data_IF_416217546408
#
_entry.id   IF_416217546408
#
_cell.length_a   1.000
_cell.length_b   1.000
_cell.length_c   1.000
_cell.angle_alpha   90.00
_cell.angle_beta   90.00
_cell.angle_gamma   90.00
#
_symmetry.space_group_name_H-M   'P 1'
#
loop_
_entity.id
_entity.type
_entity.pdbx_description
1 polymer ?
#
# COMPACT_ATOMS: atom_id res chain seq x y z
N UNK A 1 -7.76 -0.45 -3.53
CA UNK A 1 -7.38 -2.11 -3.59
C UNK A 1 -7.09 -1.96 -6.01
N UNK A 2 -5.99 -2.94 -5.70
CA UNK A 2 -5.61 -2.76 -7.12
C UNK A 2 -6.39 -3.46 -8.11
N UNK A 3 -6.29 -3.42 -9.26
CA UNK A 3 -7.04 -4.03 -10.16
C UNK A 3 -6.54 -4.59 -10.94
N UNK A 4 -7.05 -5.87 -11.57
CA UNK A 4 -6.19 -6.37 -12.60
C UNK A 4 -7.10 -6.65 -13.85
N UNK A 5 -6.53 -6.30 -14.72
CA UNK A 5 -7.56 -6.25 -16.68
C UNK A 5 -7.05 -6.95 -17.45
N UNK A 6 -7.99 -8.39 -18.26
CA UNK A 6 -7.21 -8.89 -19.28
C UNK A 6 -6.94 -8.29 -20.47
N UNK A 7 -5.59 -8.08 -21.21
CA UNK A 7 -5.37 -7.73 -22.25
C UNK A 7 -5.90 -8.50 -23.81
N UNK A 8 -6.66 -7.23 -24.54
CA UNK A 8 -7.29 -7.91 -25.22
C UNK A 8 -6.48 -9.28 -26.52
N UNK A 9 -7.01 -10.81 -26.68
CA UNK A 9 -6.11 -11.29 -27.09
C UNK A 9 -4.93 -11.31 -28.33
N UNK A 10 -3.52 -11.27 -28.85
CA UNK A 10 -2.74 -10.94 -29.70
C UNK A 10 -2.47 -9.60 -29.73
N UNK A 11 -2.80 -8.70 -28.49
CA UNK A 11 -2.36 -7.40 -28.24
C UNK A 11 -0.69 -7.69 -27.94
N UNK A 12 0.04 -8.09 -27.24
CA UNK A 12 0.96 -9.12 -26.64
C UNK A 12 0.89 -10.22 -27.06
N UNK A 13 2.76 -10.55 -27.86
CA UNK A 13 2.91 -12.29 -28.00
C UNK A 13 4.33 -12.12 -27.80
N UNK A 14 4.77 -13.22 -27.54
CA UNK A 14 5.92 -13.30 -27.02
C UNK A 14 6.56 -14.47 -27.99
N UNK A 15 7.91 -13.36 -28.88
CA UNK A 15 8.16 -14.49 -30.13
C UNK A 15 9.61 -15.00 -29.64
N UNK A 16 9.77 -16.34 -28.14
CA UNK A 16 11.25 -16.22 -28.29
C UNK A 16 11.38 -15.31 -26.79
N UNK A 17 12.61 -14.97 -26.76
CA UNK A 17 12.71 -13.46 -25.75
C UNK A 17 12.41 -12.42 -25.86
N UNK A 18 11.39 -12.03 -26.79
CA UNK A 18 11.13 -10.63 -27.61
C UNK A 18 9.59 -10.66 -27.02
N UNK A 19 8.96 -9.37 -26.39
CA UNK A 19 7.90 -9.13 -26.69
C UNK A 19 7.78 -8.61 -28.00
N UNK A 20 6.39 -8.50 -28.85
CA UNK A 20 6.02 -7.98 -29.90
C UNK A 20 4.21 -7.59 -29.42
N UNK A 21 4.19 -6.41 -30.36
CA UNK A 21 2.77 -5.50 -29.75
C UNK A 21 2.52 -5.26 -31.34
N UNK A 22 1.42 -6.25 -30.97
CA UNK A 22 0.06 -6.52 -32.65
C UNK A 22 -0.90 -5.42 -32.21
N UNK A 23 -0.19 -4.05 -32.64
CA UNK A 23 -1.82 -2.98 -32.28
C UNK A 23 -2.91 -2.70 -33.71
N UNK A 24 -2.82 -3.83 -34.61
CA UNK A 24 -3.15 -3.81 -35.88
C UNK A 24 -4.89 -3.64 -35.68
N UNK A 25 -5.53 -4.30 -34.78
CA UNK A 25 -6.96 -4.30 -34.44
C UNK A 25 -7.53 -3.44 -33.17
N UNK A 26 -6.75 -2.46 -32.59
CA UNK A 26 -7.40 -1.98 -31.10
C UNK A 26 -7.64 -0.35 -31.29
N UNK A 27 -9.12 -0.85 -31.09
CA UNK A 27 -9.53 0.64 -30.75
C UNK A 27 -9.71 1.15 -29.45
N UNK A 28 -10.00 2.20 -28.66
CA UNK A 28 -9.43 2.82 -27.27
C UNK A 28 -10.58 1.88 -26.77
N UNK A 29 -11.76 1.51 -26.87
CA UNK A 29 -13.08 0.90 -26.63
C UNK A 29 -12.56 -0.75 -26.17
N UNK A 30 -11.98 -1.17 -27.07
CA UNK A 30 -11.58 -2.90 -26.82
C UNK A 30 -10.73 -3.05 -25.94
N UNK A 31 -10.03 -2.34 -25.79
CA UNK A 31 -9.27 -2.40 -24.13
C UNK A 31 -9.73 -2.35 -23.03
N UNK A 32 -10.96 -1.51 -22.80
CA UNK A 32 -11.88 -0.72 -21.93
C UNK A 32 -12.98 -1.70 -21.31
N UNK A 33 -13.15 -2.76 -22.09
CA UNK A 33 -14.22 -3.44 -22.61
C UNK A 33 -14.01 -4.54 -21.71
N UNK A 34 -12.96 -5.10 -21.03
CA UNK A 34 -12.78 -5.85 -20.23
C UNK A 34 -13.30 -5.34 -19.12
N UNK A 35 -13.67 -6.40 -17.71
CA UNK A 35 -14.22 -6.42 -16.85
C UNK A 35 -12.40 -5.94 -16.07
N UNK A 36 -12.39 -4.87 -15.36
CA UNK A 36 -11.68 -4.97 -14.17
C UNK A 36 -11.75 -5.61 -13.16
N UNK A 37 -10.67 -6.14 -12.61
CA UNK A 37 -11.40 -7.34 -11.21
C UNK A 37 -10.49 -6.47 -10.22
N UNK A 38 -11.05 -6.29 -8.93
CA UNK A 38 -10.61 -6.27 -7.80
C UNK A 38 -9.53 -7.28 -7.08
N UNK A 39 -8.63 -7.24 -6.94
CA UNK A 39 -7.72 -8.10 -5.94
C UNK A 39 -7.30 -7.62 -4.77
N UNK A 40 -7.13 -8.31 -3.49
CA UNK A 40 -6.38 -7.93 -2.48
C UNK A 40 -5.25 -8.20 -1.90
N UNK A 41 -4.25 -9.30 -2.40
CA UNK A 41 -3.25 -10.05 -1.71
C UNK A 41 -2.92 -10.48 -3.43
N UNK A 42 -1.11 -10.34 -3.04
CA UNK A 42 -0.60 -11.16 -3.58
C UNK A 42 0.13 -12.20 -2.88
N UNK A 43 -0.13 -13.64 -3.65
CA UNK A 43 0.71 -14.72 -3.21
C UNK A 43 1.67 -15.34 -3.97
N UNK A 44 2.78 -15.63 -3.40
CA UNK A 44 3.78 -15.58 -4.04
C UNK A 44 4.82 -16.32 -3.52
N UNK A 45 5.80 -17.28 -4.54
CA UNK A 45 6.69 -18.49 -4.19
C UNK A 45 7.66 -17.87 -4.68
N UNK A 46 8.18 -16.44 -4.30
CA UNK A 46 9.43 -15.99 -4.42
C UNK A 46 10.79 -16.46 -3.25
N UNK A 47 12.06 -16.76 -3.97
CA UNK A 47 13.36 -16.98 -3.52
C UNK A 47 13.73 -15.83 -2.74
N UNK A 48 13.51 -14.49 -3.81
CA UNK A 48 13.91 -13.54 -3.25
C UNK A 48 13.13 -12.31 -2.58
N UNK A 49 12.47 -12.79 -1.79
CA UNK A 49 11.84 -12.15 -0.59
C UNK A 49 11.20 -10.51 -0.86
N UNK A 50 10.04 -9.82 -1.57
CA UNK A 50 9.82 -9.02 -1.79
C UNK A 50 10.16 -8.20 -2.96
N UNK A 51 11.09 -8.96 -3.96
CA UNK A 51 10.71 -8.06 -5.63
C UNK A 51 10.55 -9.48 -6.10
N UNK A 52 9.47 -9.05 -7.40
CA UNK A 52 9.51 -10.10 -8.62
C UNK A 52 9.94 -9.26 -9.87
N UNK A 53 11.29 -10.48 -10.24
CA UNK A 53 11.59 -10.16 -11.84
C UNK A 53 10.91 -10.94 -12.56
N UNK A 54 10.90 -10.75 -13.52
CA UNK A 54 10.45 -11.43 -15.29
C UNK A 54 11.11 -12.89 -14.79
N UNK A 55 9.58 -13.64 -14.97
CA UNK A 55 9.59 -15.25 -14.28
C UNK A 55 9.26 -15.72 -13.30
N UNK A 56 9.16 -14.86 -12.21
CA UNK A 56 8.66 -15.18 -11.13
C UNK A 56 7.08 -15.57 -11.02
N UNK A 57 6.48 -16.54 -10.38
CA UNK A 57 5.51 -16.55 -10.21
C UNK A 57 4.84 -15.84 -8.86
N UNK A 58 3.47 -15.92 -9.31
CA UNK A 58 2.64 -14.89 -8.87
C UNK A 58 1.36 -15.28 -8.95
N UNK A 59 0.64 -15.32 -7.52
CA UNK A 59 -1.44 -15.12 -7.81
C UNK A 59 -1.81 -14.04 -7.08
N UNK A 60 -2.89 -13.50 -7.84
CA UNK A 60 -3.46 -12.77 -7.17
C UNK A 60 -5.00 -13.41 -6.32
N UNK A 61 -5.12 -12.78 -4.94
CA UNK A 61 -5.70 -13.28 -4.62
C UNK A 61 -6.84 -12.12 -3.86
N UNK A 62 -8.39 -12.62 -3.73
CA UNK A 62 -9.18 -11.91 -2.79
C UNK A 62 -9.40 -11.69 -1.94
N UNK A 63 -9.83 -10.82 -1.09
CA UNK A 63 -10.00 -10.76 1.10
C UNK A 63 -10.44 -11.66 1.44
N UNK A 64 -10.58 -13.10 0.96
CA UNK A 64 -10.86 -14.37 1.59
C UNK A 64 -9.95 -15.36 1.16
N UNK A 65 -8.64 -14.83 0.47
CA UNK A 65 -7.71 -15.53 0.03
C UNK A 65 -7.62 -16.62 -1.02
N UNK A 66 -8.91 -16.66 -1.58
CA UNK A 66 -9.33 -17.43 -2.48
C UNK A 66 -8.42 -16.87 -4.01
N UNK A 67 -7.75 -17.84 -4.67
CA UNK A 67 -7.19 -17.39 -5.82
C UNK A 67 -7.62 -17.25 -6.94
N UNK A 68 -8.08 -15.82 -7.21
CA UNK A 68 -8.48 -15.58 -8.41
C UNK A 68 -7.92 -15.78 -9.88
N UNK A 69 -6.41 -15.82 -9.99
CA UNK A 69 -5.71 -15.87 -11.04
C UNK A 69 -4.29 -16.00 -10.73
N UNK A 70 -3.58 -17.18 -11.67
CA UNK A 70 -1.87 -17.51 -11.03
C UNK A 70 -1.48 -17.24 -12.53
N UNK A 71 -0.28 -17.00 -12.39
CA UNK A 71 0.77 -16.74 -13.41
C UNK A 71 1.99 -16.39 -13.11
N UNK A 72 2.95 -15.73 -14.26
CA UNK A 72 4.19 -15.30 -14.21
C UNK A 72 4.32 -13.82 -14.16
N UNK A 73 5.33 -13.10 -13.55
CA UNK A 73 5.41 -11.30 -13.49
C UNK A 73 6.21 -11.25 -15.04
N UNK A 74 6.17 -10.45 -15.93
CA UNK A 74 6.82 -10.10 -17.21
C UNK A 74 7.52 -8.59 -17.52
N UNK A 75 6.66 -7.88 -16.43
CA UNK A 75 8.15 -6.57 -16.24
C UNK A 75 6.64 -5.48 -16.23
N UNK A 76 7.37 -4.19 -16.13
CA UNK A 76 6.82 -2.97 -16.24
C UNK A 76 5.77 -2.55 -17.57
N UNK A 77 4.54 -1.93 -17.51
CA UNK A 77 3.87 -1.95 -19.11
C UNK A 77 3.44 -0.53 -18.81
N UNK A 78 3.73 0.09 -19.99
CA UNK A 78 3.04 1.68 -20.75
C UNK A 78 2.09 1.63 -21.12
N UNK A 79 1.05 1.47 -21.01
CA UNK A 79 -0.05 1.81 -22.40
C UNK A 79 -0.10 3.67 -22.53
N UNK A 80 0.05 4.01 -23.59
CA UNK A 80 -0.14 5.45 -24.52
C UNK A 80 -0.90 5.43 -25.83
N UNK A 81 -1.34 6.42 -25.63
CA UNK A 81 -2.01 6.67 -27.51
C UNK A 81 -0.90 7.90 -28.39
N UNK A 82 -0.74 7.60 -29.53
CA UNK A 82 -0.17 8.56 -30.26
C UNK A 82 -0.99 10.00 -30.52
N UNK A 83 -0.63 11.01 -30.02
CA UNK A 83 -1.22 12.21 -30.00
C UNK A 83 -2.24 12.57 -31.39
N UNK A 84 -3.75 12.75 -31.59
CA UNK A 84 -3.71 12.86 -32.87
C UNK A 84 -4.49 14.64 -32.39
N UNK A 85 -4.16 15.30 -33.53
CA UNK A 85 -4.77 16.41 -34.32
C UNK A 85 -5.88 16.45 -34.99
N UNK A 86 -6.84 17.29 -33.94
CA UNK A 86 -8.45 17.57 -34.69
C UNK A 86 -8.17 18.98 -34.80
N UNK A 87 -8.74 19.51 -35.86
CA UNK A 87 -9.10 20.69 -36.74
C UNK A 87 -10.33 21.41 -36.68
N UNK A 88 -9.62 22.15 -35.57
CA UNK A 88 -10.95 23.38 -35.49
C UNK A 88 -10.99 24.69 -36.21
N UNK A 89 -10.49 24.52 -37.44
CA UNK A 89 -10.60 25.56 -38.76
C UNK A 89 -9.45 26.21 -39.01
N UNK A 90 -8.74 26.72 -39.54
CA UNK A 90 -7.84 27.22 -40.72
C UNK A 90 -6.79 27.68 -39.26
N UNK A 91 -6.98 28.38 -38.27
CA UNK A 91 -6.14 28.40 -37.36
C UNK A 91 -5.69 27.98 -36.33
N UNK A 92 -6.88 26.88 -36.10
CA UNK A 92 -6.60 26.31 -34.57
C UNK A 92 -6.47 24.60 -35.01
N UNK A 93 -5.63 23.98 -33.93
CA UNK A 93 -5.31 22.73 -33.98
C UNK A 93 -5.59 22.34 -32.85
N UNK A 94 -6.10 21.30 -32.24
CA UNK A 94 -6.26 20.37 -31.09
C UNK A 94 -5.67 19.23 -30.91
N UNK A 95 -4.71 19.13 -30.43
CA UNK A 95 -4.21 17.78 -30.04
C UNK A 95 -5.05 16.86 -28.80
N UNK A 96 -4.96 15.83 -28.91
CA UNK A 96 -5.52 15.12 -27.71
C UNK A 96 -4.59 13.89 -27.89
N UNK A 97 -4.76 13.31 -26.49
CA UNK A 97 -3.53 12.28 -25.95
C UNK A 97 -4.71 11.33 -24.58
N UNK A 98 -4.61 10.24 -24.27
CA UNK A 98 -5.31 10.11 -23.41
C UNK A 98 -4.18 9.82 -22.38
N UNK A 99 -4.03 9.71 -21.09
CA UNK A 99 -3.05 9.88 -19.80
C UNK A 99 -2.52 8.23 -20.65
N UNK A 100 -1.17 8.32 -20.42
CA UNK A 100 -0.62 6.57 -20.22
C UNK A 100 -1.17 6.25 -19.07
N UNK A 101 -1.31 5.09 -19.14
CA UNK A 101 -1.27 3.75 -18.05
C UNK A 101 0.32 3.22 -17.43
N UNK A 102 0.06 2.85 -16.78
CA UNK A 102 1.36 2.26 -15.96
C UNK A 102 0.97 1.23 -15.00
N UNK A 103 1.71 0.14 -15.74
CA UNK A 103 1.21 -0.83 -14.66
C UNK A 103 2.35 -1.88 -14.72
N UNK A 104 1.77 -3.05 -14.15
CA UNK A 104 2.39 -3.86 -14.33
C UNK A 104 1.98 -5.39 -14.76
N UNK A 105 3.12 -6.23 -15.95
CA UNK A 105 2.25 -6.82 -16.85
C UNK A 105 2.15 -8.28 -15.95
N UNK A 106 1.27 -9.24 -16.25
CA UNK A 106 1.59 -10.54 -15.83
C UNK A 106 1.04 -11.41 -16.99
N UNK A 107 1.38 -13.17 -17.27
CA UNK A 107 0.72 -13.56 -18.03
C UNK A 107 0.34 -15.28 -17.01
N UNK A 108 -1.22 -15.36 -17.63
CA UNK A 108 -1.50 -16.96 -17.24
C UNK A 108 -0.70 -17.77 -17.59
N UNK A 109 -1.42 -19.06 -17.27
CA UNK A 109 -0.62 -20.11 -17.73
C UNK A 109 -1.08 -20.66 -19.23
N UNK A 110 -2.22 -20.24 -19.27
CA UNK A 110 -3.08 -19.91 -20.89
C UNK A 110 -2.43 -19.37 -22.08
N UNK A 111 -1.25 -18.14 -21.48
CA UNK A 111 -0.90 -17.52 -22.04
C UNK A 111 -1.41 -15.91 -22.58
N UNK A 112 -2.55 -15.88 -21.71
CA UNK A 112 -3.23 -14.51 -21.82
C UNK A 112 -2.34 -13.54 -20.45
N UNK A 113 -2.67 -11.92 -20.97
CA UNK A 113 -2.06 -10.88 -20.74
C UNK A 113 -2.68 -10.34 -19.84
N UNK A 114 -2.14 -9.96 -18.74
CA UNK A 114 -3.53 -8.81 -18.06
C UNK A 114 -2.40 -7.63 -17.27
N UNK A 115 -2.64 -7.07 -17.15
CA UNK A 115 -2.46 -5.52 -16.57
C UNK A 115 -2.72 -5.42 -15.24
N UNK A 116 -1.67 -5.46 -14.57
CA UNK A 116 -2.27 -4.85 -12.76
C UNK A 116 -1.60 -3.21 -12.41
N UNK A 117 -2.77 -2.95 -12.14
CA UNK A 117 -2.72 -1.58 -11.97
C UNK A 117 -3.40 -1.07 -10.40
N UNK A 118 -2.91 0.43 -9.95
CA UNK A 118 -3.67 1.13 -8.93
C UNK A 118 -4.98 1.40 -9.30
N UNK A 119 -5.38 1.77 -10.73
CA UNK A 119 -6.93 2.55 -11.18
C UNK A 119 -6.97 1.69 -11.97
N UNK A 120 -8.20 1.10 -12.40
CA UNK A 120 -8.74 0.38 -13.40
C UNK A 120 -8.62 0.65 -15.12
N UNK A 121 -8.14 -0.08 -16.05
CA UNK A 121 -8.37 0.48 -17.40
C UNK A 121 -9.27 0.30 -17.92
N UNK A 122 -10.75 1.02 -17.21
CA UNK A 122 -11.86 1.46 -17.35
C UNK A 122 -12.10 3.30 -18.15
N UNK A 123 -13.31 3.48 -18.63
CA UNK A 123 -13.38 4.92 -18.93
C UNK A 123 -13.34 6.39 -18.15
N UNK A 124 -13.82 5.22 -16.90
CA UNK A 124 -13.79 6.52 -15.38
C UNK A 124 -12.43 6.65 -15.22
N UNK A 125 -11.66 5.73 -15.28
CA UNK A 125 -10.27 6.07 -14.95
C UNK A 125 -8.99 6.38 -15.79
N UNK A 126 -9.61 6.15 -17.27
CA UNK A 126 -8.87 6.87 -18.13
C UNK A 126 -9.14 8.84 -18.51
N UNK A 127 -7.94 9.15 -18.33
CA UNK A 127 -7.98 10.72 -18.54
C UNK A 127 -7.68 11.40 -19.78
N UNK A 128 -8.48 11.98 -20.54
CA UNK A 128 -7.90 12.72 -21.73
C UNK A 128 -7.38 14.30 -21.57
N UNK A 129 -5.96 14.08 -22.10
CA UNK A 129 -5.05 15.21 -22.18
C UNK A 129 -5.45 15.88 -23.42
N UNK A 130 -5.68 17.11 -23.45
CA UNK A 130 -6.07 18.32 -24.61
C UNK A 130 -4.80 19.57 -24.42
N UNK A 131 -3.99 19.59 -25.68
CA UNK A 131 -3.00 20.43 -26.16
C UNK A 131 -3.40 21.18 -27.48
N UNK A 132 -3.59 22.62 -26.61
CA UNK A 132 -3.69 23.50 -28.17
C UNK A 132 -2.61 24.83 -27.92
N UNK A 133 -1.69 25.50 -29.04
CA UNK A 133 -1.55 26.69 -29.30
C UNK A 133 -2.46 27.87 -29.74
N UNK A 134 -1.97 28.86 -28.47
CA UNK A 134 -2.72 29.77 -29.09
C UNK A 134 -1.90 31.51 -28.94
N UNK A 135 -1.70 32.10 -29.87
CA UNK A 135 -1.30 33.20 -29.57
C UNK A 135 0.75 32.89 -29.32
N UNK A 136 1.12 31.74 -29.60
CA UNK A 136 2.33 31.59 -29.41
C UNK A 136 2.29 31.01 -27.75
N UNK A 137 1.45 30.39 -27.19
CA UNK A 137 1.30 30.13 -25.94
C UNK A 137 0.91 28.68 -26.22
N UNK A 138 1.50 27.42 -25.76
CA UNK A 138 0.45 25.96 -25.60
C UNK A 138 -0.27 26.46 -23.96
N UNK A 139 -1.55 25.33 -24.18
CA UNK A 139 -2.17 25.66 -23.10
C UNK A 139 -2.72 23.83 -23.11
N UNK A 140 -2.73 23.18 -21.94
CA UNK A 140 -2.94 22.02 -21.36
C UNK A 140 -4.04 21.99 -20.49
N UNK A 141 -4.61 20.98 -20.93
CA UNK A 141 -6.20 20.26 -19.68
C UNK A 141 -6.27 18.64 -19.78
N UNK A 142 -6.13 18.44 -18.63
CA UNK A 142 -7.01 16.99 -18.65
C UNK A 142 -8.64 16.99 -17.72
N UNK A 143 -8.84 15.95 -18.38
CA UNK A 143 -10.35 15.74 -17.50
C UNK A 143 -10.43 14.45 -17.62
N UNK A 144 -11.56 14.07 -16.56
CA UNK A 144 -11.83 12.77 -16.69
C UNK A 144 -12.52 11.67 -18.20
N UNK A 145 -13.05 12.63 -18.67
CA UNK A 145 -13.60 12.87 -20.24
C UNK A 145 -13.34 13.23 -21.04
N UNK A 146 -13.51 13.28 -22.58
CA UNK A 146 -13.71 14.63 -23.13
C UNK A 146 -14.34 15.62 -22.88
N UNK A 147 -15.25 15.69 -22.45
CA UNK A 147 -16.11 16.65 -21.60
C UNK A 147 -15.47 17.68 -21.09
N UNK A 148 -15.10 17.25 -19.94
CA UNK A 148 -14.60 17.45 -18.88
C UNK A 148 -12.86 18.24 -19.46
N UNK A 149 -12.55 17.78 -19.89
CA UNK A 149 -11.02 18.18 -20.87
C UNK A 149 -11.00 19.02 -21.27
N UNK A 150 -12.57 19.01 -22.36
CA UNK A 150 -12.68 19.96 -23.64
C UNK A 150 -13.20 21.60 -22.46
N UNK A 151 -13.64 20.95 -21.37
CA UNK A 151 -14.26 22.55 -20.64
C UNK A 151 -13.34 23.05 -19.91
N UNK A 152 -12.41 22.46 -19.17
CA UNK A 152 -11.24 22.76 -18.60
C UNK A 152 -10.43 23.73 -19.60
N UNK A 153 -10.24 23.26 -20.80
CA UNK A 153 -9.21 23.93 -21.59
C UNK A 153 -10.09 25.36 -22.10
N UNK A 154 -11.39 25.29 -22.45
CA UNK A 154 -12.09 26.19 -22.83
C UNK A 154 -11.88 27.38 -21.77
N UNK A 155 -11.92 27.37 -20.72
CA UNK A 155 -12.15 27.68 -19.56
C UNK A 155 -10.47 28.39 -19.49
N UNK A 156 -10.00 27.84 -19.76
CA UNK A 156 -7.75 27.95 -19.69
C UNK A 156 -7.69 29.02 -20.54
N UNK A 157 -8.46 28.79 -21.69
CA UNK A 157 -7.64 29.48 -22.82
C UNK A 157 -8.93 31.22 -23.02
N UNK A 158 -9.49 31.03 -22.12
CA UNK A 158 -10.92 32.25 -22.35
C UNK A 158 -10.53 33.56 -22.67
N UNK A 159 -9.56 33.66 -21.55
CA UNK A 159 -9.07 35.12 -21.23
C UNK A 159 -8.23 35.69 -21.98
N UNK A 160 -7.71 34.93 -22.92
CA UNK A 160 -6.69 35.19 -24.20
C UNK A 160 -6.83 36.12 -24.86
N UNK A 161 -6.29 37.66 -24.88
CA UNK A 161 -6.65 38.49 -25.58
C UNK A 161 -7.37 38.16 -26.97
N UNK A 162 -8.27 39.29 -27.92
CA UNK A 162 -8.00 39.00 -29.02
C UNK A 162 -9.13 37.47 -29.56
N UNK A 163 -8.42 36.54 -29.34
CA UNK A 163 -8.70 35.28 -29.84
C UNK A 163 -9.60 34.31 -28.81
N UNK A 164 -9.47 34.11 -27.41
CA UNK A 164 -9.69 33.65 -26.40
C UNK A 164 -11.11 32.83 -26.12
N UNK A 165 -12.11 33.87 -26.43
CA UNK A 165 -13.17 33.24 -26.29
C UNK A 165 -13.89 32.91 -27.81
N UNK A 166 -13.36 33.12 -28.66
CA UNK A 166 -13.50 32.17 -29.89
C UNK A 166 -13.00 31.15 -30.12
N UNK A 167 -11.57 31.07 -29.21
CA UNK A 167 -11.51 29.38 -29.46
C UNK A 167 -11.86 28.23 -28.55
N UNK A 168 -12.15 29.18 -27.06
CA UNK A 168 -13.11 28.56 -26.20
C UNK A 168 -14.24 28.36 -27.07
N UNK A 169 -14.85 28.76 -27.60
CA UNK A 169 -16.34 28.36 -28.35
C UNK A 169 -15.83 27.23 -29.17
N UNK A 170 -14.67 27.68 -29.87
CA UNK A 170 -14.55 26.29 -30.87
C UNK A 170 -14.37 25.09 -30.06
N UNK A 171 -13.47 25.42 -29.00
CA UNK A 171 -13.32 23.79 -27.85
C UNK A 171 -14.46 23.01 -27.80
N UNK A 172 -15.37 23.53 -26.95
CA UNK A 172 -16.28 23.09 -26.37
C UNK A 172 -17.29 22.37 -27.88
N UNK A 173 -16.92 23.08 -28.83
CA UNK A 173 -17.70 23.09 -29.74
C UNK A 173 -17.20 21.11 -30.55
N UNK A 174 -16.09 21.06 -30.13
CA UNK A 174 -14.89 19.68 -30.57
C UNK A 174 -15.30 18.61 -30.20
N UNK A 175 -16.46 18.14 -29.09
CA UNK A 175 -16.68 17.10 -28.46
C UNK A 175 -16.66 15.71 -29.25
N UNK A 176 -17.64 15.71 -30.41
CA UNK A 176 -17.68 14.31 -31.29
C UNK A 176 -16.63 14.13 -32.02
N UNK A 177 -15.62 15.64 -32.65
CA UNK A 177 -14.35 15.04 -33.25
C UNK A 177 -13.20 14.74 -32.84
N UNK A 178 -13.25 15.44 -31.59
CA UNK A 178 -12.40 14.74 -30.60
C UNK A 178 -12.60 12.85 -30.48
N UNK A 179 -13.80 12.85 -29.58
CA UNK A 179 -14.29 11.27 -29.80
C UNK A 179 -13.83 10.28 -30.65
N UNK A 180 -14.64 10.92 -31.98
CA UNK A 180 -14.30 10.22 -33.04
C UNK A 180 -12.51 9.91 -33.37
N UNK A 181 -11.93 11.17 -32.85
CA UNK A 181 -10.30 10.62 -33.32
C UNK A 181 -9.17 10.09 -32.19
N UNK A 182 -9.71 9.85 -30.74
CA UNK A 182 -9.29 9.16 -30.16
C UNK A 182 -9.71 7.82 -30.35
N UNK A 183 -11.08 7.55 -30.63
CA UNK A 183 -11.23 6.12 -30.96
C UNK A 183 -10.76 5.64 -32.15
N UNK A 184 -10.20 6.38 -32.88
CA UNK A 184 -9.11 5.54 -34.28
C UNK A 184 -7.77 6.11 -33.94
N UNK A 185 -7.01 6.83 -32.46
CA UNK A 185 -5.62 6.95 -32.10
C UNK A 185 -4.97 5.44 -32.25
N UNK A 186 -3.77 5.41 -32.24
CA UNK A 186 -3.12 4.10 -32.71
C UNK A 186 -2.49 4.41 -30.99
N UNK A 187 -2.73 3.26 -30.67
CA UNK A 187 -1.81 2.71 -28.85
C UNK A 187 -0.61 2.53 -29.30
N UNK A 188 0.36 2.86 -28.57
CA UNK A 188 1.25 2.14 -28.36
C UNK A 188 1.50 1.59 -26.91
N UNK A 189 1.93 0.25 -26.83
CA UNK A 189 2.13 -0.17 -25.66
C UNK A 189 3.60 -0.13 -25.54
N UNK A 190 4.49 -0.06 -24.28
CA UNK A 190 6.05 -0.15 -23.95
C UNK A 190 5.81 -1.38 -23.17
N UNK A 191 6.74 -2.34 -23.15
CA UNK A 191 7.08 -3.23 -21.95
C UNK A 191 8.35 -3.30 -21.61
N UNK A 192 8.77 -3.02 -20.41
CA UNK A 192 10.53 -2.76 -19.85
C UNK A 192 10.39 -4.72 -18.95
N UNK A 193 10.95 -5.35 -19.98
CA UNK A 193 10.76 -7.22 -18.88
C UNK A 193 11.86 -6.89 -17.50
N UNK A 194 12.93 -5.91 -17.65
CA UNK A 194 13.91 -5.13 -16.53
C UNK A 194 13.10 -4.53 -15.22
N UNK A 195 12.20 -3.97 -15.47
CA UNK A 195 11.20 -3.60 -14.59
C UNK A 195 11.03 -5.08 -13.36
N UNK A 196 10.79 -4.33 -12.23
CA UNK A 196 10.70 -5.00 -10.90
C UNK A 196 9.83 -4.63 -9.97
N UNK A 197 8.52 -5.60 -10.10
CA UNK A 197 8.01 -5.28 -8.58
C UNK A 197 8.02 -5.31 -7.26
N UNK A 198 8.44 -4.08 -6.84
CA UNK A 198 8.22 -4.10 -5.53
C UNK A 198 6.93 -4.77 -4.66
N UNK A 199 7.11 -6.20 -3.76
CA UNK A 199 5.97 -6.23 -3.52
C UNK A 199 6.05 -5.30 -1.99
N UNK A 200 4.89 -4.61 -2.15
CA UNK A 200 4.93 -3.99 -0.48
C UNK A 200 4.91 -5.14 0.57
N UNK A 201 5.39 -5.02 1.50
CA UNK A 201 5.14 -5.44 2.83
C UNK A 201 3.93 -4.93 3.18
N UNK A 202 2.54 -4.84 2.44
CA UNK A 202 1.33 -4.96 3.37
C UNK A 202 1.28 -5.49 4.32
N UNK A 203 1.01 -5.20 5.46
CA UNK A 203 1.06 -5.81 7.05
C UNK A 203 2.40 -7.13 7.47
N UNK A 204 3.07 -5.19 8.03
CA UNK A 204 4.21 -5.52 9.30
C UNK A 204 3.08 -5.82 9.95
N UNK A 205 3.13 -7.40 10.88
CA UNK A 205 2.22 -7.93 11.66
C UNK A 205 2.67 -7.25 12.87
N UNK A 206 1.79 -7.21 14.04
CA UNK A 206 1.59 -7.10 15.26
C UNK A 206 2.68 -7.31 15.61
N UNK A 207 3.71 -6.98 16.30
CA UNK A 207 5.19 -7.74 16.71
C UNK A 207 6.42 -7.23 17.99
N UNK A 208 6.87 -8.14 18.74
CA UNK A 208 7.37 -7.71 19.35
C UNK A 208 9.24 -7.52 18.40
N UNK A 209 9.96 -6.32 18.62
CA UNK A 209 11.10 -6.23 18.23
C UNK A 209 12.24 -7.19 19.64
N UNK A 210 13.26 -7.60 18.45
CA UNK A 210 14.39 -8.41 19.16
C UNK A 210 15.01 -7.67 20.83
N UNK A 211 14.95 -8.61 21.30
CA UNK A 211 15.64 -8.23 22.79
C UNK A 211 14.68 -7.67 24.12
N UNK A 212 13.14 -7.11 23.22
CA UNK A 212 12.04 -7.54 23.93
C UNK A 212 11.40 -8.29 25.02
N UNK A 213 12.00 -8.00 26.38
CA UNK A 213 11.57 -8.92 27.89
C UNK A 213 10.47 -9.36 27.37
N UNK A 214 10.02 -10.69 28.06
CA UNK A 214 9.34 -11.13 28.71
C UNK A 214 9.17 -11.89 29.89
N UNK A 215 7.88 -11.63 30.19
CA UNK A 215 7.74 -12.29 32.05
C UNK A 215 7.33 -13.87 32.28
N UNK A 216 8.22 -14.21 32.99
CA UNK A 216 8.50 -15.73 32.53
C UNK A 216 8.14 -16.20 34.39
N UNK A 217 7.77 -17.23 34.77
CA UNK A 217 8.01 -17.53 36.24
C UNK A 217 9.37 -17.77 36.84
N UNK A 218 10.11 -17.61 36.22
CA UNK A 218 12.03 -17.48 36.46
C UNK A 218 12.63 -16.12 36.35
N UNK A 219 11.58 -15.25 36.09
CA UNK A 219 12.07 -13.80 35.85
C UNK A 219 12.20 -13.46 34.05
N UNK A 220 12.08 -12.28 33.88
CA UNK A 220 11.74 -12.13 32.37
C UNK A 220 13.34 -12.41 31.25
N UNK A 221 12.83 -13.05 30.20
CA UNK A 221 13.89 -13.88 29.00
C UNK A 221 13.24 -12.27 28.14
N UNK A 222 14.63 -12.90 27.14
CA UNK A 222 14.12 -12.15 26.09
C UNK A 222 13.37 -12.64 24.54
N UNK A 223 12.51 -12.08 24.11
CA UNK A 223 12.05 -12.98 23.08
C UNK A 223 12.20 -13.60 22.34
N UNK A 224 13.27 -13.60 21.65
CA UNK A 224 13.98 -14.63 20.36
C UNK A 224 14.60 -15.63 21.16
N UNK A 225 14.47 -15.64 22.89
CA UNK A 225 15.19 -17.27 23.33
C UNK A 225 14.06 -17.78 24.02
N UNK A 226 12.96 -17.49 23.47
CA UNK A 226 11.86 -18.55 23.96
C UNK A 226 11.57 -19.08 22.50
N UNK A 227 10.97 -20.74 22.75
CA UNK A 227 10.11 -21.34 21.77
C UNK A 227 8.87 -22.07 22.57
N UNK A 228 8.12 -22.89 21.86
CA UNK A 228 7.45 -23.61 22.11
C UNK A 228 7.38 -24.73 22.91
N UNK A 229 6.33 -24.18 24.14
CA UNK A 229 6.62 -25.24 24.88
C UNK A 229 6.81 -24.54 26.44
N UNK A 230 7.39 -23.12 26.31
CA UNK A 230 8.06 -22.41 27.64
C UNK A 230 6.86 -21.77 28.28
N UNK A 231 7.06 -21.78 29.29
CA UNK A 231 6.01 -20.80 30.22
C UNK A 231 5.95 -19.18 30.31
N UNK A 232 5.25 -18.68 29.70
CA UNK A 232 5.11 -17.21 30.31
C UNK A 232 3.89 -16.45 30.92
N UNK A 233 3.96 -15.64 31.96
CA UNK A 233 2.90 -14.70 32.45
C UNK A 233 2.15 -13.97 32.06
N UNK A 234 0.89 -14.25 32.18
CA UNK A 234 0.04 -13.83 32.13
C UNK A 234 0.05 -12.42 33.03
N UNK A 235 -0.46 -11.15 32.66
CA UNK A 235 -0.80 -10.05 33.70
C UNK A 235 -1.37 -10.29 34.78
N UNK A 236 -2.44 -11.30 35.11
CA UNK A 236 -2.60 -12.10 35.91
C UNK A 236 -2.00 -12.70 36.90
N UNK A 237 -0.49 -12.14 36.48
CA UNK A 237 0.33 -13.36 36.97
C UNK A 237 0.20 -15.10 37.14
N UNK A 238 -0.75 -15.66 36.20
CA UNK A 238 -0.83 -16.81 35.64
C UNK A 238 0.06 -17.39 34.70
N UNK A 239 0.60 -18.33 34.86
CA UNK A 239 1.70 -19.19 33.72
C UNK A 239 0.71 -19.71 32.28
N UNK A 240 1.34 -19.52 31.10
CA UNK A 240 0.88 -19.73 29.94
C UNK A 240 1.54 -20.37 29.38
N UNK A 241 1.22 -21.52 28.70
CA UNK A 241 2.38 -22.24 27.78
C UNK A 241 2.45 -21.63 26.02
N UNK A 242 3.17 -21.46 26.19
CA UNK A 242 4.13 -20.53 24.23
C UNK A 242 3.50 -21.92 23.50
N UNK A 243 2.29 -21.69 22.64
CA UNK A 243 2.10 -22.68 21.22
C UNK A 243 3.51 -22.45 19.99
N UNK A 244 3.48 -21.26 19.93
CA UNK A 244 4.78 -21.19 18.82
C UNK A 244 5.09 -19.52 18.92
N UNK A 245 6.34 -19.20 18.71
CA UNK A 245 6.97 -17.89 18.44
C UNK A 245 7.12 -18.02 16.97
N UNK A 246 6.72 -16.86 16.10
CA UNK A 246 6.79 -16.72 14.88
C UNK A 246 8.09 -15.63 15.19
N UNK A 247 8.57 -15.34 13.33
CA UNK A 247 10.13 -14.45 13.86
C UNK A 247 9.32 -14.18 12.11
N UNK A 248 10.34 -12.59 11.96
CA UNK A 248 10.04 -12.00 10.46
C UNK A 248 11.15 -10.95 10.89
N UNK A 249 12.32 -11.45 9.60
CA UNK A 249 13.13 -10.66 9.42
C UNK A 249 13.00 -9.58 8.19
N UNK A 250 13.14 -8.09 8.50
CA UNK A 250 12.88 -7.22 8.03
C UNK A 250 14.32 -6.28 7.57
N UNK A 251 14.18 -6.18 6.24
CA UNK A 251 15.26 -4.85 5.89
C UNK A 251 14.77 -3.31 6.00
N UNK A 252 15.47 -2.53 6.92
CA UNK A 252 15.14 -1.34 6.88
C UNK A 252 15.32 -0.37 6.00
N UNK A 253 15.73 -0.43 4.82
CA UNK A 253 15.82 0.10 3.92
C UNK A 253 14.33 0.01 2.43
N UNK A 254 13.36 -0.91 2.82
CA UNK A 254 12.32 -1.32 2.60
C UNK A 254 11.09 -0.84 3.07
N UNK A 255 10.87 -0.55 4.72
CA UNK A 255 10.38 -0.27 5.17
C UNK A 255 10.31 1.76 5.24
N UNK A 256 8.65 2.17 4.93
CA UNK A 256 8.36 3.60 5.42
C UNK A 256 8.22 3.62 6.62
N UNK A 257 8.34 5.42 6.70
CA UNK A 257 8.38 5.72 8.63
C UNK A 257 7.15 5.21 9.22
N UNK A 258 6.57 4.94 8.48
CA UNK A 258 5.09 4.42 9.56
C UNK A 258 4.96 2.93 10.11
N UNK A 259 6.14 2.49 9.14
CA UNK A 259 6.30 0.61 9.10
C UNK A 259 7.50 0.36 10.22
N UNK A 260 8.31 1.69 10.54
CA UNK A 260 9.57 1.17 11.34
C UNK A 260 8.81 1.32 12.66
N UNK A 261 9.69 0.40 14.35
CA UNK A 261 8.68 -0.07 14.89
C UNK A 261 8.96 1.19 15.89
N UNK A 262 8.06 1.87 16.80
CA UNK A 262 7.53 2.41 17.77
C UNK A 262 8.51 2.21 19.07
N UNK A 263 9.11 3.26 19.33
CA UNK A 263 9.76 3.08 20.99
C UNK A 263 8.83 3.71 21.87
N UNK A 264 8.21 2.95 22.60
CA UNK A 264 7.54 3.34 23.83
C UNK A 264 8.42 3.42 25.12
N UNK A 265 9.04 4.70 25.46
CA UNK A 265 9.97 4.92 26.34
C UNK A 265 9.48 4.70 27.92
N UNK A 266 10.86 3.83 28.85
CA UNK A 266 10.81 3.82 29.93
C UNK A 266 9.59 4.06 30.59
N UNK A 267 8.61 4.20 31.31
CA UNK A 267 8.14 5.29 32.06
C UNK A 267 6.87 5.76 31.74
N UNK A 268 6.96 5.12 30.17
CA UNK A 268 5.73 6.79 29.42
C UNK A 268 4.31 6.58 29.60
N UNK A 269 4.03 4.56 29.63
CA UNK A 269 2.82 4.55 29.59
C UNK A 269 1.49 4.93 31.53
N UNK A 270 2.89 5.39 32.38
CA UNK A 270 2.62 5.46 33.40
C UNK A 270 2.89 4.33 34.40
N UNK A 271 2.96 4.93 35.79
CA UNK A 271 3.09 3.63 36.91
C UNK A 271 4.60 3.19 36.57
N UNK A 272 5.43 3.73 36.15
CA UNK A 272 6.69 3.02 35.50
C UNK A 272 6.95 2.20 34.78
N UNK A 273 5.90 1.96 33.82
CA UNK A 273 5.61 1.23 32.87
C UNK A 273 5.93 1.49 31.12
N UNK A 274 6.47 1.48 30.08
CA UNK A 274 7.32 -0.03 30.58
C UNK A 274 8.55 0.24 31.05
N UNK A 275 9.00 -0.72 32.31
CA UNK A 275 9.95 -0.48 32.92
C UNK A 275 11.76 -0.14 32.49
N UNK A 276 11.45 -0.81 30.88
CA UNK A 276 12.88 -0.14 29.80
C UNK A 276 12.35 -0.17 28.66
N UNK A 277 12.94 0.80 27.79
CA UNK A 277 12.36 0.86 26.26
C UNK A 277 11.81 -0.33 25.70
N UNK A 278 10.73 -0.18 25.43
CA UNK A 278 9.80 -1.24 24.50
C UNK A 278 9.82 -0.88 23.18
N UNK A 279 9.73 -1.44 22.16
CA UNK A 279 10.02 -1.29 20.65
C UNK A 279 8.96 -2.72 20.02
N UNK A 280 7.77 -2.05 19.10
CA UNK A 280 6.74 -3.00 18.72
C UNK A 280 6.76 -2.58 17.14
N UNK A 281 5.84 -3.38 16.32
CA UNK A 281 5.15 -2.52 15.62
C UNK A 281 4.23 -1.61 15.90
N UNK A 282 3.82 -0.78 14.57
CA UNK A 282 2.73 0.56 14.92
C UNK A 282 1.60 -0.30 15.37
N UNK A 283 1.03 -1.40 14.82
CA UNK A 283 -0.15 -2.30 15.01
C UNK A 283 -0.20 -2.99 16.49
N UNK A 284 0.80 -3.46 17.36
CA UNK A 284 0.88 -4.10 18.01
C UNK A 284 -0.06 -3.49 19.07
N UNK A 285 -1.02 -4.19 20.11
CA UNK A 285 -2.03 -3.68 20.91
C UNK A 285 -0.88 -3.58 21.95
N UNK A 286 -0.88 -2.55 22.90
CA UNK A 286 -0.85 -2.66 24.27
C UNK A 286 -2.29 -2.29 24.75
N UNK A 287 -2.15 -2.95 26.35
CA UNK A 287 -3.50 -3.06 26.94
C UNK A 287 -2.86 -1.68 27.97
N UNK A 288 -4.45 -1.10 27.51
CA UNK A 288 -4.17 0.37 28.75
C UNK A 288 -5.46 0.48 28.94
N UNK A 289 -5.79 0.57 30.56
CA UNK A 289 -6.94 0.92 30.90
C UNK A 289 -8.48 -0.28 29.99
N UNK A 290 -7.74 -1.41 30.35
CA UNK A 290 -8.89 -2.75 29.72
C UNK A 290 -9.20 -2.56 28.12
N UNK A 291 -8.17 -1.40 27.82
CA UNK A 291 -8.22 -1.47 26.09
C UNK A 291 -7.09 -1.59 25.61
N UNK A 292 -6.85 -2.20 23.91
CA UNK A 292 -6.21 -2.79 23.13
C UNK A 292 -6.14 -1.67 22.31
N UNK A 293 -5.02 -1.37 22.77
CA UNK A 293 -4.49 0.26 21.91
C UNK A 293 -3.10 -0.11 21.00
N UNK A 294 -3.30 -0.46 19.77
CA UNK A 294 -2.35 -0.14 18.79
C UNK A 294 -1.07 1.04 18.94
N UNK A 295 -0.33 0.35 19.04
CA UNK A 295 1.20 1.29 19.69
C UNK A 295 1.36 2.34 18.84
N UNK A 296 1.00 2.66 17.74
CA UNK A 296 0.94 3.83 16.55
C UNK A 296 -0.41 4.88 17.27
N UNK A 297 -1.23 4.21 17.20
CA UNK A 297 -2.00 5.20 18.23
C UNK A 297 -1.96 6.14 19.08
N UNK A 298 -0.95 5.42 20.14
CA UNK A 298 -0.25 6.06 21.51
C UNK A 298 0.83 6.96 20.78
N UNK A 299 1.25 7.28 19.53
CA UNK A 299 2.80 7.99 19.33
C UNK A 299 2.25 9.47 19.27
N UNK A 300 3.15 10.14 20.21
CA UNK A 300 2.99 11.85 21.15
C UNK A 300 3.91 12.64 20.45
N UNK A 301 4.86 11.80 19.82
CA UNK A 301 6.29 12.65 19.22
C UNK A 301 7.05 13.15 20.28
N UNK A 302 7.48 12.44 21.45
CA UNK A 302 8.44 12.52 22.34
C UNK A 302 8.96 11.24 23.52
N UNK A 303 8.09 10.80 24.44
CA UNK A 303 7.85 9.56 24.87
C UNK A 303 7.53 8.29 24.13
N UNK A 304 6.61 8.87 23.30
CA UNK A 304 6.03 7.43 22.19
C UNK A 304 6.59 7.94 21.12
N UNK A 305 7.59 7.45 20.42
CA UNK A 305 7.88 8.03 19.03
C UNK A 305 8.07 6.38 17.90
N UNK A 306 7.92 6.77 16.93
CA UNK A 306 8.34 6.07 15.41
C UNK A 306 10.09 5.66 15.54
N UNK A 307 11.16 5.12 15.78
CA UNK A 307 12.46 4.92 15.87
C UNK A 307 12.82 5.20 13.86
N UNK A 308 14.30 6.37 14.14
CA UNK A 308 14.50 6.75 13.18
C UNK A 308 15.09 5.59 12.47
N UNK A 309 14.80 5.30 11.15
CA UNK A 309 15.64 4.45 10.57
C UNK A 309 17.06 4.45 10.50
N UNK A 310 18.03 5.77 10.49
CA UNK A 310 19.38 5.82 10.60
C UNK A 310 19.57 5.11 12.08
N UNK A 311 18.68 4.77 13.01
CA UNK A 311 18.95 4.38 14.10
C UNK A 311 19.03 3.00 14.16
N UNK A 312 18.12 2.27 13.71
CA UNK A 312 18.11 1.00 13.33
C UNK A 312 18.69 -0.22 12.09
N UNK A 313 19.48 -1.21 12.27
CA UNK A 313 20.51 -1.27 12.08
C UNK A 313 20.00 -1.93 10.29
N UNK A 314 20.53 -2.53 9.51
CA UNK A 314 19.94 -2.83 7.86
C UNK A 314 19.28 -3.90 7.38
N UNK A 315 19.13 -4.55 8.65
CA UNK A 315 18.02 -5.79 9.11
C UNK A 315 17.93 -6.47 10.48
N UNK A 316 17.14 -6.21 10.72
CA UNK A 316 16.43 -7.05 12.09
C UNK A 316 15.02 -7.95 11.79
N UNK A 317 15.01 -8.22 13.23
CA UNK A 317 13.73 -9.27 13.95
C UNK A 317 12.25 -8.88 14.34
N UNK A 318 11.88 -9.13 14.24
CA UNK A 318 10.42 -9.26 14.81
C UNK A 318 9.94 -10.49 15.22
N UNK A 319 9.13 -10.73 16.33
CA UNK A 319 8.97 -12.05 16.78
C UNK A 319 7.42 -11.38 17.48
N UNK A 320 6.81 -12.82 17.52
CA UNK A 320 5.37 -12.80 17.63
C UNK A 320 5.21 -13.91 18.89
N UNK A 321 4.23 -13.84 19.97
CA UNK A 321 4.23 -15.05 20.72
C UNK A 321 2.63 -15.33 20.33
N UNK A 322 2.82 -17.13 20.34
CA UNK A 322 1.30 -17.62 20.21
C UNK A 322 1.25 -18.11 21.36
N UNK A 323 -0.37 -18.25 22.43
CA UNK A 323 0.02 -19.20 22.74
C UNK A 323 -1.73 -19.99 22.62
N UNK A 324 -2.92 -20.35 23.51
CA UNK A 324 -3.45 -21.66 23.80
C UNK A 324 -5.16 -20.09 22.86
N UNK A 325 -4.94 -19.36 23.65
CA UNK A 325 -5.78 -18.02 23.43
C UNK A 325 -5.21 -16.74 22.75
N UNK A 326 -6.22 -15.63 22.32
CA UNK A 326 -5.73 -14.23 22.84
C UNK A 326 -5.63 -14.11 24.45
N UNK A 327 -4.67 -13.87 24.86
CA UNK A 327 -4.13 -13.70 25.81
C UNK A 327 -3.07 -12.76 26.02
N UNK A 328 -3.29 -11.55 27.73
CA UNK A 328 -2.28 -10.80 27.76
C UNK A 328 -1.40 -11.41 28.73
N UNK A 329 -0.04 -10.53 28.30
CA UNK A 329 1.10 -10.78 28.39
C UNK A 329 1.84 -9.85 28.91
N UNK A 330 3.15 -9.72 29.57
CA UNK A 330 3.49 -8.59 30.10
C UNK A 330 4.69 -8.36 28.96
N UNK A 331 5.17 -7.44 28.75
CA UNK A 331 6.25 -7.43 27.55
C UNK A 331 6.82 -6.05 27.89
N UNK A 332 8.29 -5.75 28.36
CA UNK A 332 9.06 -5.04 29.38
C UNK A 332 8.58 -4.56 30.79
N UNK A 333 7.40 -5.51 31.07
CA UNK A 333 6.68 -5.02 32.38
C UNK A 333 5.32 -4.25 31.82
N UNK A 334 4.99 -3.80 30.41
CA UNK A 334 3.72 -3.08 30.06
C UNK A 334 2.73 -4.69 29.53
N UNK A 335 1.87 -4.32 29.80
CA UNK A 335 0.61 -5.27 29.20
C UNK A 335 -0.02 -5.52 27.90
N UNK A 336 0.23 -6.07 27.28
CA UNK A 336 0.17 -6.30 25.75
C UNK A 336 -0.41 -7.20 25.40
N UNK A 337 -0.32 -7.72 23.47
CA UNK A 337 -1.60 -9.04 23.74
C UNK A 337 -0.71 -9.41 22.53
N UNK A 338 -0.79 -11.29 22.95
CA UNK A 338 -0.63 -12.06 22.11
C UNK A 338 -1.10 -12.74 20.69
N UNK A 339 -0.88 -13.64 19.63
CA UNK A 339 -1.16 -13.57 18.55
C UNK A 339 -2.56 -13.92 18.66
N UNK A 340 -3.04 -13.52 17.34
CA UNK A 340 -4.68 -13.18 17.35
C UNK A 340 -4.67 -13.41 15.55
N UNK A 341 -5.71 -14.17 15.30
CA UNK A 341 -5.75 -14.79 13.81
C UNK A 341 -6.21 -14.64 12.55
N UNK A 342 -6.19 -13.01 12.85
CA UNK A 342 -6.66 -11.75 11.36
C UNK A 342 -5.37 -11.43 10.71
N UNK A 343 -4.32 -12.00 11.43
CA UNK A 343 -2.73 -11.23 10.73
C UNK A 343 -2.40 -12.16 9.64
N UNK A 344 -2.99 -13.63 9.98
CA UNK A 344 -2.06 -14.38 8.93
C UNK A 344 -0.58 -15.02 9.55
N UNK A 345 -0.59 -16.20 9.51
CA UNK A 345 0.78 -17.00 9.95
C UNK A 345 1.58 -17.12 8.81
N UNK A 346 1.29 -16.91 7.92
CA UNK A 346 2.04 -17.46 6.79
C UNK A 346 2.82 -15.77 6.65
N UNK A 347 2.89 -14.93 7.35
CA UNK A 347 3.62 -13.46 6.63
C UNK A 347 4.67 -13.66 8.19
N UNK A 348 5.23 -14.63 8.46
CA UNK A 348 6.52 -15.10 9.13
C UNK A 348 7.02 -16.47 8.19
N UNK A 349 8.21 -16.02 8.46
CA UNK A 349 9.66 -16.69 7.75
C UNK A 349 9.84 -18.08 8.22
N UNK A 350 9.12 -18.39 9.57
CA UNK A 350 8.95 -19.46 10.25
C UNK A 350 7.66 -20.27 10.26
N UNK A 351 6.74 -19.84 9.18
CA UNK A 351 5.33 -20.27 8.90
C UNK A 351 5.23 -22.09 8.77
N UNK A 352 6.40 -22.47 7.70
CA UNK A 352 6.38 -24.18 7.62
C UNK A 352 6.99 -24.97 9.26
N UNK A 353 7.71 -24.08 9.63
CA UNK A 353 7.53 -24.45 11.32
C UNK A 353 6.78 -25.16 11.95
N UNK A 354 5.17 -24.15 11.64
CA UNK A 354 4.35 -24.09 12.50
C UNK A 354 3.19 -24.76 11.89
N UNK A 355 3.24 -24.82 10.20
CA UNK A 355 2.83 -26.54 9.91
C UNK A 355 3.39 -27.47 10.06
N UNK A 356 4.40 -27.79 10.63
CA UNK A 356 5.25 -29.01 10.98
C UNK A 356 4.18 -29.31 12.33
N UNK A 357 4.15 -28.53 13.13
CA UNK A 357 3.64 -28.14 14.55
C UNK A 357 2.42 -29.18 14.73
N UNK A 358 1.36 -28.60 13.86
CA UNK A 358 0.14 -28.36 14.18
C UNK A 358 -0.54 -29.10 12.50
N UNK A 359 -0.19 -29.15 11.57
CA UNK A 359 -0.64 -29.76 10.22
C UNK A 359 -1.61 -29.01 9.87
N UNK A 360 -2.42 -27.89 10.46
CA UNK A 360 -3.63 -27.19 9.82
C UNK A 360 -3.12 -25.50 10.57
N UNK A 361 -4.01 -24.46 9.94
CA UNK A 361 -4.31 -23.41 10.51
C UNK A 361 -4.98 -23.28 12.30
N UNK A 362 -4.44 -23.01 13.13
CA UNK A 362 -5.32 -23.07 14.39
C UNK A 362 -6.04 -21.25 14.54
N UNK A 363 -7.42 -20.97 14.81
CA UNK A 363 -8.66 -19.99 14.73
C UNK A 363 -8.32 -20.09 16.38
N UNK A 364 -7.61 -18.56 16.91
CA UNK A 364 -7.60 -18.08 18.19
C UNK A 364 -8.70 -16.67 18.06
N UNK A 365 -9.99 -16.77 18.67
CA UNK A 365 -10.78 -15.89 18.84
C UNK A 365 -9.75 -14.41 19.40
N UNK A 366 -10.42 -13.67 19.06
CA UNK A 366 -10.10 -12.10 19.53
C UNK A 366 -10.71 -12.10 21.35
N UNK A 367 -9.58 -11.31 22.26
CA UNK A 367 -9.74 -10.90 23.21
C UNK A 367 -11.06 -9.70 23.10
N UNK A 368 -11.79 -10.15 24.41
CA UNK A 368 -13.70 -9.36 24.88
C UNK A 368 -12.97 -8.14 24.86
N UNK A 369 -12.08 -7.26 24.40
CA UNK A 369 -12.14 -5.64 24.19
C UNK A 369 -12.06 -4.94 23.73
N UNK A 370 -12.63 -3.22 24.23
CA UNK A 370 -12.00 -2.36 22.97
C UNK A 370 -10.96 -2.20 22.50
N UNK A 371 -10.84 -2.40 20.86
CA UNK A 371 -10.01 -1.90 20.29
C UNK A 371 -10.20 -0.22 19.77
N UNK A 372 -8.99 0.30 19.76
CA UNK A 372 -8.41 1.25 19.63
C UNK A 372 -6.80 1.41 18.36
N UNK A 373 -7.51 1.33 17.27
CA UNK A 373 -6.31 0.92 16.31
C UNK A 373 -5.90 2.49 15.87
N UNK A 374 -6.62 3.59 16.10
CA UNK A 374 -5.82 5.00 15.42
C UNK A 374 -6.68 6.34 16.92
N UNK A 375 -5.18 7.01 16.42
CA UNK A 375 -5.05 7.99 17.83
C UNK A 375 -6.25 8.95 17.59
N UNK A 376 -7.12 9.08 16.78
CA UNK A 376 -8.86 9.53 16.70
C UNK A 376 -9.69 9.11 18.15
N UNK A 377 -9.10 7.97 17.94
CA UNK A 377 -10.48 7.04 18.90
C UNK A 377 -9.85 6.73 20.34
N UNK A 378 -9.08 7.60 20.74
CA UNK A 378 -8.21 7.75 21.89
C UNK A 378 -8.74 8.82 22.59
N UNK A 379 -9.31 8.19 24.23
CA UNK A 379 -10.15 8.86 25.04
C UNK A 379 -9.16 9.71 25.48
N UNK A 380 -9.56 11.06 25.89
CA UNK A 380 -9.28 12.42 25.53
C UNK A 380 -8.50 12.36 27.23
N UNK A 381 -8.98 11.72 28.22
CA UNK A 381 -8.10 11.06 29.32
C UNK A 381 -7.06 10.12 29.06
N UNK A 382 -7.01 9.31 28.55
CA UNK A 382 -5.49 9.11 28.11
C UNK A 382 -4.46 9.88 27.10
N UNK A 383 -5.34 10.50 26.37
CA UNK A 383 -4.23 11.76 25.34
C UNK A 383 -4.10 12.85 26.78
N UNK A 384 -4.54 13.08 27.06
CA UNK A 384 -3.89 13.96 28.42
C UNK A 384 -2.45 13.62 29.40
N UNK A 385 -3.24 12.42 30.33
CA UNK A 385 -2.36 11.29 30.42
C UNK A 385 -0.90 11.10 29.95
N UNK A 386 -0.90 10.71 28.82
CA UNK A 386 0.15 10.90 27.96
C UNK A 386 1.01 11.87 27.10
N UNK A 387 0.19 12.76 27.41
CA UNK A 387 1.22 13.81 27.10
C UNK A 387 0.73 14.47 25.62
N UNK A 388 0.11 13.49 24.59
CA UNK A 388 -0.68 13.36 23.41
C UNK A 388 -1.34 14.29 23.53
N UNK A 389 -1.33 15.60 22.85
CA UNK A 389 -1.78 16.55 22.65
C UNK A 389 -3.35 16.23 22.02
N UNK A 390 -4.16 17.05 21.71
CA UNK A 390 -5.68 16.76 21.20
C UNK A 390 -5.20 16.99 19.42
N UNK A 391 -6.21 16.14 18.94
CA UNK A 391 -5.56 16.04 17.38
C UNK A 391 -5.18 17.30 16.55
N UNK A 392 -6.21 18.55 17.32
CA UNK A 392 -6.23 19.05 16.79
C UNK A 392 -4.83 20.29 17.03
N UNK A 393 -4.45 20.00 18.24
CA UNK A 393 -2.59 20.10 18.97
C UNK A 393 -1.63 19.45 17.74
N UNK A 394 -2.05 18.21 17.36
CA UNK A 394 -1.11 18.16 16.77
C UNK A 394 -1.10 18.48 15.03
N UNK A 395 -2.38 18.84 14.47
CA UNK A 395 -2.39 19.41 13.19
C UNK A 395 -2.01 20.91 13.10
N UNK A 396 -2.13 21.74 14.04
CA UNK A 396 -1.81 23.09 14.37
C UNK A 396 -0.11 23.02 14.70
N UNK A 397 0.36 21.93 15.43
CA UNK A 397 1.88 21.99 15.14
C UNK A 397 2.88 21.49 13.83
N UNK A 398 2.33 20.30 13.12
CA UNK A 398 2.21 19.73 11.89
C UNK A 398 2.16 20.75 11.04
N UNK A 399 1.25 21.60 11.25
CA UNK A 399 1.03 23.43 9.73
C UNK A 399 2.02 24.03 10.28
N UNK A 400 2.33 24.48 11.44
CA UNK A 400 3.16 25.35 11.42
C UNK A 400 4.57 25.16 11.34
N UNK A 401 5.05 23.75 11.65
CA UNK A 401 6.24 23.39 11.19
C UNK A 401 6.56 23.38 9.25
N UNK A 402 5.13 22.98 8.70
CA UNK A 402 5.69 23.31 7.30
C UNK A 402 5.37 24.84 6.80
N UNK A 403 4.68 25.70 7.25
CA UNK A 403 4.81 27.15 7.01
C UNK A 403 6.14 27.80 7.53
N UNK A 404 6.66 27.04 8.29
CA UNK A 404 7.93 27.77 8.71
C UNK A 404 9.60 26.92 8.07
N UNK A 405 9.05 25.42 7.27
CA UNK A 405 9.93 25.46 6.00
C UNK A 405 9.73 26.14 4.84
N UNK A 406 8.12 26.25 4.51
CA UNK A 406 8.02 27.13 2.87
C UNK A 406 8.25 28.76 3.32
N UNK A 407 8.61 29.25 4.35
CA UNK A 407 9.31 30.61 4.58
C UNK A 407 11.13 30.37 4.38
N UNK A 408 11.39 29.38 4.98
CA UNK A 408 12.77 28.87 4.75
C UNK A 408 13.48 28.75 3.14
N UNK A 409 12.23 28.59 2.49
CA UNK A 409 12.22 28.47 1.13
C UNK A 409 12.22 29.41 0.53
#
# INVERSE_FOLDING_TARGET
MPYFTELPEGLIQIEGDTIIIDTNDLNLLNITNQPDNEFSLYDVESPTGTTLSNGDELSLVDSDENTLISGTYVGDITVSTASVEVGLGALFSLGATLNPLEGELFQDESGNFYVISEDGLDPSHLGVELTITLAGNEYTAVGADVSEALENLASAVEDVPLVGGTAAALIRGAGDAVQDALDTAAITVEVDETGTMDLTDEEVLPCFLHGTLIATPDGEKPVETLVAGDEILAHTGKAITIKWVGRRTVRNNRLDSRHLPVCIKAGSLGDGLPHSDLYVTADHGMIIDDMVINAGALVNGSSICFVDSTAMPSEFTYYHIETENHDEILANGAPTETFVDYIGRKSFDNHDEYLALYGAERIIPEMKRIRISARRQLPAYLCERLGAGSFSDQVDREFDVLMAKLKAA
#
